data_IF_628973531808
#
_entry.id   IF_628973531808
#
_cell.length_a   1.000
_cell.length_b   1.000
_cell.length_c   1.000
_cell.angle_alpha   90.00
_cell.angle_beta   90.00
_cell.angle_gamma   90.00
#
_symmetry.space_group_name_H-M   'P 1'
#
loop_
_entity.id
_entity.type
_entity.pdbx_description
1 polymer ?
#
# COMPACT_ATOMS: atom_id res chain seq x y z
N UNK A 1 20.32 23.15 -74.89
CA UNK A 1 20.09 22.57 -76.15
C UNK A 1 18.78 21.82 -75.71
N UNK A 2 17.64 21.61 -76.16
CA UNK A 2 16.24 21.05 -75.49
C UNK A 2 16.91 19.33 -75.31
N UNK A 3 17.75 18.85 -75.82
CA UNK A 3 18.45 17.30 -75.06
C UNK A 3 19.30 16.96 -74.19
N UNK A 4 19.80 18.34 -73.53
CA UNK A 4 20.53 18.75 -72.33
C UNK A 4 19.76 18.94 -71.08
N UNK A 5 18.75 19.71 -71.23
CA UNK A 5 17.83 19.67 -70.31
C UNK A 5 16.83 19.01 -70.01
N UNK A 6 16.62 18.03 -70.68
CA UNK A 6 15.65 17.07 -71.12
C UNK A 6 16.74 15.50 -69.86
N UNK A 7 17.64 14.90 -70.52
CA UNK A 7 18.48 14.45 -69.60
C UNK A 7 19.27 15.17 -67.93
N UNK A 8 18.81 16.34 -67.89
CA UNK A 8 19.25 16.91 -66.63
C UNK A 8 17.66 16.84 -65.57
N UNK A 9 16.20 16.76 -65.97
CA UNK A 9 15.62 16.76 -65.41
C UNK A 9 15.09 15.40 -65.29
N UNK A 10 16.04 14.38 -66.19
CA UNK A 10 15.69 13.05 -65.82
C UNK A 10 16.41 12.01 -64.54
N UNK A 11 18.12 12.77 -64.38
CA UNK A 11 18.85 12.75 -63.24
C UNK A 11 17.74 13.43 -61.69
N UNK A 12 17.34 14.98 -62.17
CA UNK A 12 16.58 15.52 -61.51
C UNK A 12 15.41 14.83 -60.57
N UNK A 13 14.82 14.14 -61.79
CA UNK A 13 13.41 13.43 -61.41
C UNK A 13 13.70 12.19 -60.31
N UNK A 14 15.28 11.14 -60.97
CA UNK A 14 15.42 10.32 -60.44
C UNK A 14 15.55 10.36 -58.82
N UNK A 15 16.78 11.06 -58.37
CA UNK A 15 17.10 11.58 -57.12
C UNK A 15 15.97 12.49 -56.58
N UNK A 16 15.17 13.20 -56.82
CA UNK A 16 13.68 13.40 -55.77
C UNK A 16 12.95 12.19 -55.78
N UNK A 17 12.84 11.11 -56.41
CA UNK A 17 12.20 9.88 -56.07
C UNK A 17 12.76 9.44 -55.55
N UNK A 18 14.46 8.83 -55.38
CA UNK A 18 14.90 8.53 -54.41
C UNK A 18 14.14 9.36 -52.86
N UNK A 19 14.45 10.53 -53.19
CA UNK A 19 14.77 11.54 -51.55
C UNK A 19 13.21 11.46 -51.02
N UNK A 20 12.11 11.27 -51.84
CA UNK A 20 10.86 10.81 -51.46
C UNK A 20 10.70 9.78 -50.38
N UNK A 21 11.24 8.56 -50.93
CA UNK A 21 11.29 7.07 -50.39
C UNK A 21 11.82 7.09 -49.49
N UNK A 22 13.11 7.66 -48.99
CA UNK A 22 14.13 7.70 -48.22
C UNK A 22 13.40 8.37 -46.79
N UNK A 23 12.70 9.40 -47.03
CA UNK A 23 12.27 10.45 -46.27
C UNK A 23 10.04 9.66 -45.95
N UNK A 24 10.01 9.34 -46.58
CA UNK A 24 8.67 8.77 -46.92
C UNK A 24 8.55 7.55 -45.36
N UNK A 25 10.06 6.51 -45.50
CA UNK A 25 10.93 5.66 -44.36
C UNK A 25 10.79 5.87 -43.29
N UNK A 26 12.19 7.25 -43.59
CA UNK A 26 12.49 7.74 -41.82
C UNK A 26 11.33 8.36 -41.34
N UNK A 27 10.48 9.13 -42.01
CA UNK A 27 8.94 9.86 -41.29
C UNK A 27 7.96 8.67 -40.38
N UNK A 28 7.85 7.23 -41.29
CA UNK A 28 7.10 6.24 -40.92
C UNK A 28 8.41 5.77 -39.30
N UNK A 29 9.57 5.83 -39.31
CA UNK A 29 10.50 4.82 -38.34
C UNK A 29 10.47 6.21 -37.24
N UNK A 30 10.21 7.48 -37.71
CA UNK A 30 10.29 8.13 -36.53
C UNK A 30 8.80 8.02 -35.91
N UNK A 31 8.05 7.87 -36.70
CA UNK A 31 6.28 7.96 -36.09
C UNK A 31 6.25 6.50 -35.00
N UNK A 32 6.89 5.58 -35.83
CA UNK A 32 7.16 4.40 -34.73
C UNK A 32 7.95 4.58 -33.26
N UNK A 33 8.77 4.92 -33.43
CA UNK A 33 9.53 5.52 -32.17
C UNK A 33 8.96 6.46 -31.24
N UNK A 34 8.72 7.45 -31.63
CA UNK A 34 7.57 8.50 -30.82
C UNK A 34 6.54 7.72 -30.17
N UNK A 35 5.64 7.01 -30.70
CA UNK A 35 4.71 6.36 -30.57
C UNK A 35 5.44 4.80 -29.23
N UNK A 36 6.00 4.61 -29.57
CA UNK A 36 7.24 3.63 -28.41
C UNK A 36 7.60 4.28 -27.47
N UNK A 37 7.86 5.39 -27.30
CA UNK A 37 8.57 6.35 -26.39
C UNK A 37 7.34 6.98 -25.60
N UNK A 38 6.50 7.30 -26.54
CA UNK A 38 5.56 7.68 -25.69
C UNK A 38 4.70 6.92 -24.76
N UNK A 39 4.48 5.96 -25.19
CA UNK A 39 4.03 4.26 -24.89
C UNK A 39 5.02 4.30 -23.55
N UNK A 40 6.17 3.97 -23.39
CA UNK A 40 6.77 3.57 -22.11
C UNK A 40 7.11 4.77 -21.17
N UNK A 41 7.33 6.27 -21.70
CA UNK A 41 7.02 7.10 -21.20
C UNK A 41 5.30 6.93 -20.07
N UNK A 42 4.34 6.55 -20.68
CA UNK A 42 3.16 6.24 -20.24
C UNK A 42 3.37 5.55 -18.87
N UNK A 43 4.15 4.16 -19.40
CA UNK A 43 4.04 3.20 -18.20
C UNK A 43 4.90 3.55 -17.32
N UNK A 44 6.25 3.94 -17.04
CA UNK A 44 6.76 4.96 -16.28
C UNK A 44 6.22 5.53 -15.20
N UNK A 45 5.65 6.50 -16.14
CA UNK A 45 4.52 7.51 -14.94
C UNK A 45 3.68 6.99 -14.27
N UNK A 46 3.07 5.84 -14.61
CA UNK A 46 2.05 4.91 -13.97
C UNK A 46 3.31 4.43 -12.57
N UNK A 47 4.10 3.77 -13.24
CA UNK A 47 5.00 3.05 -11.97
C UNK A 47 5.87 4.35 -10.86
N UNK A 48 5.90 5.29 -11.24
CA UNK A 48 6.34 6.47 -10.42
C UNK A 48 4.90 7.01 -9.45
N UNK A 49 3.84 6.92 -10.10
CA UNK A 49 2.67 7.50 -9.22
C UNK A 49 2.22 6.31 -8.03
N UNK A 50 2.72 4.87 -8.71
CA UNK A 50 2.51 3.96 -7.65
C UNK A 50 3.30 3.77 -6.51
N UNK A 51 4.56 3.85 -6.95
CA UNK A 51 5.43 3.95 -5.72
C UNK A 51 5.69 5.48 -4.74
N UNK A 52 5.10 6.19 -5.39
CA UNK A 52 4.76 7.70 -4.88
C UNK A 52 3.63 7.17 -3.73
N UNK A 53 2.34 6.73 -4.32
CA UNK A 53 1.48 6.00 -3.26
C UNK A 53 1.71 5.28 -1.99
N UNK A 54 2.69 4.61 -2.80
CA UNK A 54 3.36 3.20 -1.77
C UNK A 54 3.77 3.98 -0.58
N UNK A 55 4.92 5.03 -1.37
CA UNK A 55 5.90 6.00 -0.32
C UNK A 55 5.34 6.55 0.94
N UNK A 56 4.04 7.39 0.80
CA UNK A 56 2.72 8.35 1.38
C UNK A 56 2.56 7.39 2.17
N UNK A 57 2.33 5.86 2.03
CA UNK A 57 1.86 4.98 2.89
C UNK A 57 2.95 4.10 3.94
N UNK A 58 3.95 3.99 3.55
CA UNK A 58 5.10 3.95 4.26
C UNK A 58 5.01 5.72 5.36
N UNK A 59 5.36 6.59 4.86
CA UNK A 59 5.64 7.71 6.00
C UNK A 59 4.39 8.06 6.27
N UNK A 60 3.39 7.80 6.28
CA UNK A 60 2.47 7.78 7.49
C UNK A 60 2.29 6.73 8.31
N UNK A 61 2.89 5.26 8.01
CA UNK A 61 3.24 4.27 9.21
C UNK A 61 4.22 4.46 9.83
N UNK A 62 5.16 4.81 9.27
CA UNK A 62 6.74 4.79 10.13
C UNK A 62 7.35 6.21 10.44
N UNK A 63 6.70 7.50 10.10
CA UNK A 63 7.15 8.83 10.21
C UNK A 63 6.36 9.64 11.08
N UNK A 64 4.95 9.66 10.80
CA UNK A 64 3.84 10.05 11.31
C UNK A 64 3.53 9.47 12.67
N UNK A 65 3.71 8.53 13.50
CA UNK A 65 3.78 7.89 14.41
C UNK A 65 4.63 7.31 15.38
N UNK A 66 5.97 7.75 15.05
CA UNK A 66 6.71 7.89 15.96
C UNK A 66 6.71 8.43 17.25
N UNK A 67 5.74 8.09 17.95
CA UNK A 67 5.52 8.61 19.61
C UNK A 67 6.79 8.86 20.41
N UNK A 68 6.29 9.66 20.93
CA UNK A 68 7.90 10.54 21.86
C UNK A 68 8.01 9.44 22.82
N UNK A 69 9.38 9.69 22.66
CA UNK A 69 9.68 8.07 24.46
C UNK A 69 9.09 8.74 26.08
N UNK A 70 8.73 9.46 25.96
CA UNK A 70 7.80 10.25 26.62
C UNK A 70 6.47 9.40 27.09
N UNK A 71 5.86 9.63 26.09
CA UNK A 71 4.49 9.37 25.76
C UNK A 71 4.68 8.02 25.86
N UNK A 72 5.40 7.24 25.05
CA UNK A 72 5.41 5.54 24.98
C UNK A 72 5.42 5.31 26.38
N UNK A 73 6.45 5.59 27.17
CA UNK A 73 6.95 5.76 28.57
C UNK A 73 5.44 5.90 29.85
N UNK A 74 4.75 6.97 29.14
CA UNK A 74 3.49 6.80 30.31
C UNK A 74 2.50 6.27 29.89
N UNK A 75 2.35 5.59 28.64
CA UNK A 75 1.58 4.50 28.65
C UNK A 75 1.39 3.60 29.14
N UNK A 76 3.03 2.96 28.86
CA UNK A 76 3.34 1.41 29.55
C UNK A 76 3.47 1.92 31.32
N UNK A 77 3.41 2.79 31.80
CA UNK A 77 3.42 3.23 33.26
C UNK A 77 2.13 3.18 33.83
N UNK A 78 1.11 3.74 32.98
CA UNK A 78 -0.28 3.45 33.09
C UNK A 78 -1.21 2.04 33.19
N UNK A 79 -0.37 0.93 32.11
CA UNK A 79 -0.82 -0.03 31.75
C UNK A 79 0.28 -0.95 32.82
N UNK A 80 0.95 -0.69 33.39
CA UNK A 80 2.14 -1.38 34.34
C UNK A 80 0.84 -1.30 36.04
N UNK A 81 0.72 -0.43 36.28
CA UNK A 81 -0.16 0.33 37.50
C UNK A 81 -1.59 -0.28 37.51
N UNK A 82 -2.16 -0.34 36.32
CA UNK A 82 -3.67 -1.28 35.64
C UNK A 82 -3.37 -2.50 36.26
N UNK A 83 -2.32 -3.11 35.74
CA UNK A 83 -2.25 -4.77 35.81
C UNK A 83 -1.44 -4.74 37.03
N UNK A 84 -1.13 -3.92 37.61
CA UNK A 84 -0.87 -4.55 39.40
C UNK A 84 -1.67 -4.44 40.15
N UNK A 85 -2.77 -3.16 40.16
CA UNK A 85 -4.00 -3.29 40.42
C UNK A 85 -5.03 -4.24 39.85
N UNK A 86 -5.27 -4.68 38.76
CA UNK A 86 -6.02 -5.68 38.57
C UNK A 86 -5.43 -7.30 39.00
N UNK A 87 -4.04 -7.35 39.44
CA UNK A 87 -3.56 -8.74 40.48
C UNK A 87 -3.67 -8.50 41.98
N UNK A 88 -3.35 -7.24 42.11
CA UNK A 88 -3.72 -6.92 43.44
C UNK A 88 -5.46 -7.26 43.94
N UNK A 89 -6.59 -6.81 42.83
CA UNK A 89 -7.59 -7.75 42.89
C UNK A 89 -7.89 -8.98 42.74
N UNK A 90 -7.11 -9.52 42.04
CA UNK A 90 -7.34 -11.55 41.98
C UNK A 90 -6.72 -11.74 42.91
N UNK A 91 -5.23 -11.15 44.09
CA UNK A 91 -4.93 -11.55 44.96
C UNK A 91 -5.64 -11.43 46.42
N UNK A 92 -6.43 -10.36 46.11
CA UNK A 92 -6.92 -10.09 47.52
C UNK A 92 -8.67 -10.59 47.63
N UNK A 93 -9.60 -10.04 48.33
CA UNK A 93 -10.81 -10.28 49.41
C UNK A 93 -11.97 -11.53 47.88
N UNK A 94 -11.67 -10.65 46.83
CA UNK A 94 -12.10 -10.96 45.79
C UNK A 94 -12.04 -13.11 45.28
N UNK A 95 -11.08 -13.46 45.65
CA UNK A 95 -10.96 -14.76 45.75
C UNK A 95 -11.82 -15.51 46.81
N UNK A 96 -11.53 -14.81 47.88
CA UNK A 96 -12.13 -15.10 49.41
C UNK A 96 -13.74 -15.12 49.56
N UNK A 97 -14.32 -14.04 48.62
CA UNK A 97 -15.70 -14.36 48.45
C UNK A 97 -16.30 -15.69 47.43
N UNK A 98 -15.63 -16.53 46.55
CA UNK A 98 -15.67 -17.98 45.95
C UNK A 98 -15.19 -18.60 46.80
N UNK A 99 -14.41 -18.88 47.76
CA UNK A 99 -14.23 -19.73 48.91
C UNK A 99 -15.01 -20.15 50.04
N UNK A 100 -15.28 -19.00 50.23
CA UNK A 100 -16.20 -18.87 51.53
C UNK A 100 -17.57 -19.44 51.24
N UNK A 101 -18.20 -19.90 50.03
CA UNK A 101 -19.31 -20.48 49.90
C UNK A 101 -19.41 -21.77 49.82
N UNK A 102 -19.09 -22.57 51.12
CA UNK A 102 -19.38 -23.70 51.42
C UNK A 102 -21.03 -23.99 50.80
N UNK A 103 -21.33 -24.76 49.93
CA UNK A 103 -22.55 -25.20 49.57
C UNK A 103 -23.32 -26.13 50.21
N UNK A 104 -23.99 -25.28 51.08
CA UNK A 104 -25.38 -25.75 51.82
C UNK A 104 -26.49 -25.53 50.96
N UNK A 105 -26.57 -26.93 50.42
CA UNK A 105 -27.85 -26.92 49.42
C UNK A 105 -28.95 -26.51 50.47
N UNK A 106 -29.66 -25.20 50.41
CA UNK A 106 -31.16 -25.07 51.13
C UNK A 106 -31.91 -26.06 50.06
N UNK A 107 -32.34 -26.78 50.93
CA UNK A 107 -33.24 -27.73 50.37
C UNK A 107 -33.53 -29.22 50.70
N UNK A 108 -34.04 -29.69 51.99
CA UNK A 108 -34.31 -31.00 52.49
C UNK A 108 -35.28 -30.52 53.79
N UNK A 109 -36.78 -30.37 53.45
CA UNK A 109 -37.28 -30.37 54.47
C UNK A 109 -37.51 -31.91 54.79
N UNK A 110 -37.34 -32.77 55.54
CA UNK A 110 -37.44 -33.86 56.06
C UNK A 110 -39.35 -34.12 56.40
N UNK A 111 -39.99 -34.82 54.96
CA UNK A 111 -41.44 -34.56 55.80
C UNK A 111 -41.17 -36.38 56.76
N UNK A 112 -42.14 -35.95 57.96
CA UNK A 112 -42.37 -36.47 58.89
C UNK A 112 -43.73 -37.41 58.30
N UNK A 113 -43.80 -38.93 57.72
CA UNK A 113 -44.31 -39.28 58.16
C UNK A 113 -45.28 -39.97 59.39
N UNK A 114 -47.02 -39.34 59.19
CA UNK A 114 -46.90 -40.17 61.17
C UNK A 114 -48.09 -41.08 60.32
N UNK A 115 -48.05 -41.89 61.21
CA UNK A 115 -49.22 -43.39 60.96
C UNK A 115 -50.12 -42.33 62.30
#
# INVERSE_FOLDING_TARGET
TYDKETKENEIERATKDQDVKYKSKESSDLHQAMAEASSDRSGVQSELDAVMEYLKTLEGKCVAKAETFEERKARFEAELAGLKEALKILEGEAMLLQRGATRALRGVRRHSSAA
#
